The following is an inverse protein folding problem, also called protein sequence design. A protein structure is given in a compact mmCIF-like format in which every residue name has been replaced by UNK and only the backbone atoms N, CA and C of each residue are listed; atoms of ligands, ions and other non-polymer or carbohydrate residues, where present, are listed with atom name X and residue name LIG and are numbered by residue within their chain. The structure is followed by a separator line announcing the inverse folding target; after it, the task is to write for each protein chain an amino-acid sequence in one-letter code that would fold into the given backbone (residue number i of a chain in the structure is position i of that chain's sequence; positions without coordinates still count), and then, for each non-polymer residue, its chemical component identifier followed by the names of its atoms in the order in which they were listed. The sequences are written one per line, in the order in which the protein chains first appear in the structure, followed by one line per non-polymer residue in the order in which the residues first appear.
data_IF_025276228412
#
_entry.id   IF_025276228412
#
_cell.length_a   1.000
_cell.length_b   1.000
_cell.length_c   1.000
_cell.angle_alpha   90.00
_cell.angle_beta   90.00
_cell.angle_gamma   90.00
#
_symmetry.space_group_name_H-M   'P 1'
#
loop_
_entity.id
_entity.type
_entity.pdbx_description
1 polymer ?
#
# COMPACT_ATOMS: atom_id res chain seq x y z
N UNK A 1 3.36 -5.37 -20.07
CA UNK A 1 3.25 -4.44 -19.57
C UNK A 1 2.03 -3.20 -19.03
N UNK A 2 2.29 -2.97 -17.02
CA UNK A 2 1.54 -1.99 -16.84
C UNK A 2 1.70 -0.81 -17.03
N UNK A 3 0.80 0.08 -17.51
CA UNK A 3 1.08 1.76 -17.68
C UNK A 3 1.34 2.38 -16.43
N UNK A 4 2.33 3.03 -16.26
CA UNK A 4 2.26 4.08 -15.55
C UNK A 4 1.31 4.69 -14.83
N UNK A 5 1.02 4.54 -13.21
CA UNK A 5 0.01 4.74 -11.98
C UNK A 5 0.37 6.68 -12.11
N UNK A 6 -0.45 7.40 -13.39
CA UNK A 6 -0.23 8.81 -13.07
C UNK A 6 -1.21 9.69 -11.96
N UNK A 7 -0.83 9.84 -11.01
CA UNK A 7 -1.62 10.07 -9.85
C UNK A 7 -2.05 11.56 -10.32
N UNK A 8 -1.72 12.66 -11.05
CA UNK A 8 -2.33 13.94 -11.48
C UNK A 8 -4.05 13.50 -12.16
N UNK A 9 -4.04 12.39 -12.99
CA UNK A 9 -5.19 12.20 -13.07
C UNK A 9 -6.20 11.46 -12.11
N UNK A 10 -7.58 11.70 -12.07
CA UNK A 10 -8.43 10.86 -11.21
C UNK A 10 -8.20 9.72 -11.34
N UNK A 11 -8.14 9.14 -12.69
CA UNK A 11 -8.35 7.40 -12.80
C UNK A 11 -7.00 6.78 -12.17
N UNK A 12 -5.31 7.36 -12.06
CA UNK A 12 -4.10 7.31 -11.80
C UNK A 12 -4.37 7.80 -9.98
N UNK A 13 -5.03 8.29 -9.66
CA UNK A 13 -5.11 8.68 -8.39
C UNK A 13 -5.77 7.34 -7.88
N UNK A 14 -6.98 7.19 -8.57
CA UNK A 14 -7.54 5.84 -8.24
C UNK A 14 -6.60 4.61 -7.82
N UNK A 15 -6.01 4.34 -9.18
CA UNK A 15 -5.79 3.34 -9.66
C UNK A 15 -4.18 2.38 -7.90
N UNK A 16 -3.57 3.99 -7.92
CA UNK A 16 -2.72 4.10 -6.71
C UNK A 16 -3.45 4.03 -5.82
N UNK A 17 -4.44 4.22 -5.10
CA UNK A 17 -5.52 3.98 -3.49
C UNK A 17 -6.19 2.60 -3.55
N UNK A 18 -6.33 1.84 -4.67
CA UNK A 18 -6.17 0.49 -5.20
C UNK A 18 -5.60 -0.61 -4.58
N UNK A 19 -4.30 -0.26 -5.25
CA UNK A 19 -2.82 -0.53 -5.00
C UNK A 19 -2.40 -0.70 -3.86
N UNK A 20 -2.18 0.44 -2.87
CA UNK A 20 -2.56 0.79 -1.70
C UNK A 20 -2.93 -0.42 -0.77
N UNK A 21 -3.97 0.16 -1.04
CA UNK A 21 -5.37 -0.62 -0.52
C UNK A 21 -5.09 -2.00 -0.43
N UNK A 22 -4.59 -2.73 -1.72
CA UNK A 22 -4.18 -4.11 -1.38
C UNK A 22 -3.25 -4.87 -0.69
N UNK A 23 -2.04 -4.07 -0.60
CA UNK A 23 -1.18 -3.98 0.34
C UNK A 23 -1.50 -4.00 1.32
N UNK A 24 -2.16 -2.67 2.08
CA UNK A 24 -2.72 -2.76 3.75
C UNK A 24 -3.12 -3.84 3.84
N UNK A 25 -4.18 -3.96 2.86
CA UNK A 25 -4.99 -5.46 3.68
C UNK A 25 -4.27 -7.05 3.24
N UNK A 26 -3.00 -6.96 2.33
CA UNK A 26 -2.92 -7.74 2.06
C UNK A 26 -2.05 -8.73 3.36
N UNK A 27 -2.06 -10.03 3.08
CA UNK A 27 -0.94 -11.17 3.53
C UNK A 27 -0.18 -10.63 4.06
N UNK A 28 1.42 -10.08 4.01
CA UNK A 28 2.10 -9.66 4.31
C UNK A 28 2.12 -8.77 5.80
N UNK A 29 1.09 -7.66 5.26
CA UNK A 29 0.93 -6.60 6.15
C UNK A 29 0.04 -7.25 7.39
N UNK A 30 -0.68 -8.44 6.86
CA UNK A 30 -2.01 -8.60 7.98
C UNK A 30 -0.71 -9.66 9.23
N UNK A 31 0.30 -10.09 8.70
CA UNK A 31 1.25 -11.29 9.09
C UNK A 31 1.97 -10.21 10.72
N UNK A 32 2.37 -9.84 9.57
CA UNK A 32 3.43 -8.16 10.37
C UNK A 32 2.27 -7.71 11.77
N UNK A 33 1.47 -7.66 10.86
CA UNK A 33 0.04 -6.70 12.11
C UNK A 33 -0.38 -7.57 13.02
N UNK A 34 -0.47 -8.74 13.08
CA UNK A 34 -0.58 -9.78 13.95
C UNK A 34 0.59 -10.48 14.78
N UNK A 35 1.71 -10.23 14.41
CA UNK A 35 2.47 -10.63 15.59
C UNK A 35 2.85 -9.13 16.00
N UNK A 36 2.26 -7.84 15.98
CA UNK A 36 2.68 -6.83 16.82
C UNK A 36 1.21 -6.42 17.52
N UNK A 37 0.38 -7.42 16.72
CA UNK A 37 -0.94 -6.58 17.78
C UNK A 37 -0.87 -8.27 19.03
N UNK A 38 -0.21 -9.48 18.74
CA UNK A 38 -0.81 -10.90 19.36
C UNK A 38 -1.94 -11.21 19.10
N UNK A 39 -3.05 -10.96 18.05
CA UNK A 39 -3.80 -11.79 17.84
C UNK A 39 -4.18 -11.73 16.24
N UNK A 40 -5.18 -12.35 15.61
CA UNK A 40 -5.49 -11.63 14.20
C UNK A 40 -6.13 -10.50 14.04
N UNK A 41 -5.57 -9.77 12.81
CA UNK A 41 -6.19 -8.32 13.06
C UNK A 41 -7.10 -8.26 11.92
N UNK A 42 -8.12 -7.59 12.69
CA UNK A 42 -9.40 -6.93 11.35
C UNK A 42 -8.40 -5.74 10.48
N UNK A 43 -9.51 -5.57 9.56
CA UNK A 43 -8.94 -5.25 8.17
C UNK A 43 -8.54 -3.24 8.45
N UNK A 44 -9.70 -2.53 10.00
CA UNK A 44 -9.04 -1.39 10.37
C UNK A 44 -7.71 -1.52 11.21
N UNK A 45 -7.61 -2.73 12.10
CA UNK A 45 -5.94 -3.02 12.71
C UNK A 45 -4.94 -3.39 11.11
N UNK A 46 -5.29 -3.74 10.67
CA UNK A 46 -3.97 -4.27 9.66
C UNK A 46 -4.00 -2.91 9.00
N UNK A 47 -4.75 -2.21 8.43
CA UNK A 47 -4.63 -0.70 7.62
C UNK A 47 -3.74 0.41 8.62
N UNK A 48 -4.18 0.11 9.87
CA UNK A 48 -3.91 1.40 11.16
C UNK A 48 -1.99 0.63 10.64
N UNK A 49 -1.77 -0.42 11.53
CA UNK A 49 -0.79 -1.09 11.16
C UNK A 49 0.22 -0.36 10.00
N UNK A 50 -0.28 -0.35 9.21
CA UNK A 50 0.60 -0.27 7.47
C UNK A 50 0.97 1.08 7.93
N UNK A 51 -0.22 2.00 8.54
CA UNK A 51 0.18 3.77 8.27
C UNK A 51 0.69 4.50 9.02
N UNK A 52 1.13 3.36 10.59
CA UNK A 52 2.05 3.66 11.61
C UNK A 52 3.31 3.40 11.33
N UNK A 53 3.30 1.94 10.59
CA UNK A 53 5.07 1.27 10.75
C UNK A 53 5.85 1.89 9.54
N UNK A 54 5.53 3.09 8.68
CA UNK A 54 5.76 3.13 7.53
C UNK A 54 5.15 3.01 5.93
N UNK A 55 4.59 1.37 6.22
CA UNK A 55 4.17 1.09 4.88
C UNK A 55 3.40 1.83 3.70
N UNK A 56 2.46 3.17 4.25
CA UNK A 56 2.00 4.22 3.35
C UNK A 56 3.22 5.22 2.79
N UNK A 57 4.33 5.24 3.53
CA UNK A 57 5.28 6.14 3.22
C UNK A 57 6.07 5.19 2.31
N UNK A 58 6.63 3.70 2.33
CA UNK A 58 7.16 3.13 1.32
C UNK A 58 6.89 2.95 0.31
N UNK A 59 5.81 2.73 0.14
CA UNK A 59 4.64 2.28 -1.02
C UNK A 59 4.83 3.94 -1.99
N UNK A 60 4.26 4.95 -1.15
CA UNK A 60 4.84 5.90 -1.62
C UNK A 60 5.80 6.24 -2.48
N UNK A 61 7.29 5.77 -1.59
CA UNK A 61 8.30 6.25 -2.53
C UNK A 61 8.49 4.90 -3.11
N UNK A 62 7.99 4.06 -3.40
CA UNK A 62 8.35 2.73 -3.97
C UNK A 62 7.84 3.68 -5.23
N UNK A 63 6.50 3.85 -5.39
CA UNK A 63 5.52 4.73 -6.39
C UNK A 63 5.98 5.77 -7.03
N UNK A 64 7.05 6.59 -6.28
CA UNK A 64 7.85 7.88 -6.42
C UNK A 64 8.85 7.64 -7.31
N UNK A 65 10.13 6.50 -6.58
CA UNK A 65 11.31 6.49 -7.26
C UNK A 65 11.55 5.39 -8.24
N UNK A 66 10.27 4.35 -8.60
CA UNK A 66 10.29 3.76 -9.62
C UNK A 66 10.28 3.92 -10.89
N UNK A 67 11.33 4.76 -11.97
CA UNK A 67 11.20 4.79 -13.24
C UNK A 67 10.69 3.51 -13.52
N UNK A 68 10.20 2.13 -13.15
CA UNK A 68 9.62 1.16 -13.87
C UNK A 68 8.16 1.23 -13.66
N UNK A 69 7.80 1.84 -13.12
CA UNK A 69 6.15 3.12 -13.29
C UNK A 69 6.32 4.01 -14.62
N UNK A 70 7.29 4.06 -15.39
CA UNK A 70 7.74 5.27 -16.42
C UNK A 70 7.91 4.07 -18.10
N UNK A 71 6.23 3.86 -18.68
CA UNK A 71 6.64 3.53 -19.96
C UNK A 71 5.60 4.66 -20.87
#
# INVERSE_FOLDING_TARGET
MSTPIDRRTPEGLRQFLEVQKREALGPENRWFAGIALQHPPSDNEAVMHFIRNGGATDFANRFENNQEFSI
#
